data_IF_997973088174
#
_entry.id   IF_997973088174
#
_cell.length_a   1.000
_cell.length_b   1.000
_cell.length_c   1.000
_cell.angle_alpha   90.00
_cell.angle_beta   90.00
_cell.angle_gamma   90.00
#
_symmetry.space_group_name_H-M   'P 1'
#
loop_
_entity.id
_entity.type
_entity.pdbx_description
1 polymer ?
#
# COMPACT_ATOMS: atom_id res chain seq x y z
N UNK A 1 4.71 -8.24 -17.12
CA UNK A 1 4.11 -9.91 -17.43
C UNK A 1 3.54 -9.77 -15.91
N UNK A 2 3.93 -10.20 -14.92
CA UNK A 2 3.33 -10.26 -13.36
C UNK A 2 2.47 -8.97 -12.74
N UNK A 3 3.30 -7.47 -13.20
CA UNK A 3 2.34 -6.53 -12.62
C UNK A 3 1.05 -6.76 -13.85
N UNK A 4 1.12 -6.61 -15.07
CA UNK A 4 -0.36 -6.46 -16.05
C UNK A 4 -1.28 -7.75 -15.50
N UNK A 5 -0.69 -8.92 -14.93
CA UNK A 5 -1.64 -10.05 -14.70
C UNK A 5 -2.30 -9.68 -13.16
N UNK A 6 -1.38 -8.97 -12.21
CA UNK A 6 -1.62 -8.50 -10.53
C UNK A 6 -3.09 -7.61 -10.90
N UNK A 7 -2.81 -6.59 -12.11
CA UNK A 7 -4.01 -5.46 -12.86
C UNK A 7 -5.51 -6.70 -12.99
N UNK A 8 -5.47 -7.68 -13.76
CA UNK A 8 -6.64 -7.90 -14.16
C UNK A 8 -7.31 -8.57 -12.98
N UNK A 9 -8.47 -8.04 -12.84
CA UNK A 9 -9.57 -8.73 -11.22
C UNK A 9 -9.64 -10.07 -11.47
N UNK A 10 -10.10 -10.57 -12.54
CA UNK A 10 -10.06 -12.23 -12.47
C UNK A 10 -8.80 -13.00 -12.53
N UNK A 11 -7.98 -12.55 -12.81
CA UNK A 11 -6.61 -13.18 -13.36
C UNK A 11 -5.96 -12.83 -11.60
N UNK A 12 -5.74 -11.70 -11.02
CA UNK A 12 -5.47 -11.85 -9.27
C UNK A 12 -6.31 -12.10 -8.21
N UNK A 13 -7.98 -12.55 -9.20
CA UNK A 13 -8.50 -13.99 -8.00
C UNK A 13 -8.18 -15.74 -7.86
N UNK A 14 -7.86 -15.74 -9.25
CA UNK A 14 -7.24 -17.13 -9.37
C UNK A 14 -6.28 -17.16 -8.66
N UNK A 15 -5.33 -16.15 -8.67
CA UNK A 15 -3.71 -16.31 -7.91
C UNK A 15 -4.24 -15.90 -6.85
N UNK A 16 -4.63 -15.57 -6.43
CA UNK A 16 -4.97 -15.13 -4.35
C UNK A 16 -5.73 -16.68 -4.14
N UNK A 17 -6.12 -17.61 -5.07
CA UNK A 17 -6.71 -18.77 -4.63
C UNK A 17 -5.95 -19.29 -3.49
N UNK A 18 -6.16 -20.50 -2.56
CA UNK A 18 -5.76 -21.28 -1.62
C UNK A 18 -4.96 -22.68 -2.53
N UNK A 19 -5.80 -22.73 -3.92
CA UNK A 19 -4.94 -23.52 -4.68
C UNK A 19 -3.90 -23.12 -5.31
N UNK A 20 -3.47 -21.79 -5.37
CA UNK A 20 -2.46 -21.11 -5.90
C UNK A 20 -1.13 -20.96 -4.43
N UNK A 21 -0.90 -20.83 -3.72
CA UNK A 21 -0.78 -20.34 -3.02
C UNK A 21 0.74 -20.06 -3.46
N UNK A 22 2.05 -21.50 -3.76
CA UNK A 22 3.27 -21.53 -4.08
C UNK A 22 3.43 -20.47 -5.13
N UNK A 23 2.60 -20.05 -5.75
CA UNK A 23 3.20 -19.21 -7.36
C UNK A 23 2.50 -17.90 -6.07
N UNK A 24 2.15 -17.35 -5.65
CA UNK A 24 2.13 -15.98 -5.40
C UNK A 24 3.54 -15.95 -4.35
N UNK A 25 3.30 -16.74 -2.95
CA UNK A 25 4.46 -17.12 -2.02
C UNK A 25 6.20 -16.77 -3.22
N UNK A 26 6.35 -18.14 -3.87
CA UNK A 26 7.16 -18.05 -4.69
C UNK A 26 7.59 -16.11 -5.50
N UNK A 27 6.37 -15.40 -6.47
CA UNK A 27 6.62 -13.98 -6.51
C UNK A 27 6.79 -13.11 -5.57
N UNK A 28 6.09 -12.84 -4.21
CA UNK A 28 6.87 -12.51 -3.32
C UNK A 28 8.36 -12.56 -3.13
N UNK A 29 8.78 -14.23 -3.04
CA UNK A 29 10.15 -14.26 -2.38
C UNK A 29 10.95 -13.58 -3.72
N UNK A 30 10.86 -13.73 -5.16
CA UNK A 30 11.51 -13.22 -6.29
C UNK A 30 11.83 -11.76 -5.77
N UNK A 31 10.44 -11.19 -5.64
CA UNK A 31 10.58 -9.40 -5.95
C UNK A 31 11.72 -9.15 -4.12
N UNK A 32 11.53 -9.69 -3.54
CA UNK A 32 12.44 -9.62 -1.80
C UNK A 32 13.54 -10.05 -2.42
N UNK A 33 14.01 -11.22 -3.23
CA UNK A 33 15.54 -11.10 -3.64
C UNK A 33 15.90 -9.94 -4.49
N UNK A 34 14.92 -9.73 -5.34
CA UNK A 34 15.82 -8.65 -6.20
C UNK A 34 15.95 -7.51 -5.87
N UNK A 35 15.07 -7.29 -4.59
CA UNK A 35 15.07 -6.13 -3.52
C UNK A 35 16.60 -5.93 -2.60
N UNK A 36 17.19 -7.53 -2.20
CA UNK A 36 18.10 -7.75 -1.23
C UNK A 36 18.94 -7.57 -2.34
N UNK A 37 19.32 -8.46 -4.02
CA UNK A 37 20.40 -8.30 -4.60
C UNK A 37 21.19 -7.05 -4.85
N UNK A 38 19.60 -5.86 -5.03
CA UNK A 38 20.11 -4.28 -5.60
C UNK A 38 20.16 -3.87 -4.52
N UNK A 39 20.63 -3.98 -3.82
CA UNK A 39 21.28 -3.58 -1.91
C UNK A 39 20.36 -2.30 -1.73
N UNK A 40 18.94 -2.10 -2.10
CA UNK A 40 18.04 -1.11 -1.77
C UNK A 40 17.38 -0.96 -0.25
N UNK A 41 17.32 -1.94 0.15
CA UNK A 41 17.62 -2.02 1.88
C UNK A 41 18.23 -1.14 2.48
N UNK A 42 18.30 -0.29 3.79
CA UNK A 42 19.70 0.36 5.14
C UNK A 42 20.26 -0.74 4.79
N UNK A 43 21.09 -0.45 5.66
CA UNK A 43 22.46 -1.18 5.97
C UNK A 43 21.95 -1.72 7.27
N UNK A 44 20.71 -0.55 8.47
CA UNK A 44 20.28 -0.93 9.67
C UNK A 44 18.80 -1.81 9.87
N UNK A 45 18.61 -2.35 8.32
CA UNK A 45 16.92 -2.70 8.15
C UNK A 45 17.50 -4.01 8.96
N UNK A 46 16.47 -4.17 9.86
CA UNK A 46 16.32 -5.62 11.27
C UNK A 46 14.68 -6.05 10.50
N UNK A 47 14.78 -7.19 10.10
CA UNK A 47 13.62 -8.00 9.67
C UNK A 47 12.97 -7.58 11.25
N UNK A 48 11.74 -7.79 10.84
CA UNK A 48 10.38 -8.01 12.32
C UNK A 48 10.23 -9.35 12.27
N UNK A 49 10.25 -9.52 13.66
CA UNK A 49 10.26 -11.22 14.09
C UNK A 49 8.38 -11.05 14.31
N UNK A 50 7.41 -11.99 14.08
CA UNK A 50 6.11 -11.86 14.44
C UNK A 50 6.61 -13.04 16.05
N UNK A 51 5.84 -12.73 17.01
CA UNK A 51 6.11 -13.89 18.08
C UNK A 51 5.67 -15.28 17.83
N UNK A 52 7.17 -15.95 17.83
CA UNK A 52 6.60 -17.40 17.69
C UNK A 52 5.95 -18.09 19.14
N UNK A 53 4.36 -18.55 19.37
CA UNK A 53 4.28 -19.14 20.22
C UNK A 53 4.33 -20.56 20.55
N UNK A 54 5.35 -21.08 21.08
CA UNK A 54 5.49 -22.57 21.15
C UNK A 54 5.61 -23.63 19.83
N UNK A 55 6.74 -24.18 20.35
CA UNK A 55 7.05 -24.91 19.43
C UNK A 55 5.67 -25.97 18.98
N UNK A 56 4.96 -25.57 17.90
CA UNK A 56 3.25 -26.69 17.91
C UNK A 56 4.24 -27.93 17.52
N UNK A 57 3.59 -29.13 18.12
CA UNK A 57 4.13 -30.41 17.61
C UNK A 57 4.28 -30.61 16.22
N UNK A 58 4.75 -30.75 15.32
CA UNK A 58 4.64 -30.64 13.86
C UNK A 58 4.44 -29.81 13.19
N UNK A 59 5.55 -28.41 12.80
CA UNK A 59 5.74 -27.76 11.94
C UNK A 59 5.39 -27.67 10.11
N UNK A 60 4.12 -27.76 9.80
CA UNK A 60 3.64 -28.29 8.52
C UNK A 60 4.29 -27.27 8.06
N UNK A 61 5.32 -27.51 6.90
CA UNK A 61 6.15 -26.30 6.07
C UNK A 61 5.28 -25.89 5.30
N UNK A 62 4.21 -26.45 5.02
CA UNK A 62 3.13 -25.36 4.01
C UNK A 62 3.15 -23.94 5.03
N UNK A 63 2.71 -23.54 5.79
CA UNK A 63 2.47 -22.71 7.15
C UNK A 63 3.84 -21.88 6.90
N UNK A 64 5.21 -22.40 7.51
CA UNK A 64 6.41 -22.47 7.74
C UNK A 64 6.64 -21.34 5.73
N UNK A 65 6.05 -21.64 4.90
CA UNK A 65 5.89 -20.91 3.60
C UNK A 65 5.66 -19.65 3.56
N UNK A 66 4.31 -19.91 4.00
CA UNK A 66 3.33 -19.14 3.72
C UNK A 66 3.67 -18.01 5.22
N UNK A 67 3.34 -18.27 6.37
CA UNK A 67 4.36 -17.31 6.92
C UNK A 67 5.42 -16.41 6.54
N UNK A 68 6.49 -17.19 6.01
CA UNK A 68 7.67 -16.06 5.45
C UNK A 68 6.94 -15.57 4.13
N UNK A 69 6.23 -15.49 3.16
CA UNK A 69 5.71 -14.59 2.36
C UNK A 69 5.35 -13.84 2.99
N UNK A 70 4.55 -13.75 4.36
CA UNK A 70 3.75 -13.00 5.14
C UNK A 70 4.44 -11.56 5.25
N UNK A 71 5.62 -11.99 5.76
CA UNK A 71 7.08 -11.34 6.14
C UNK A 71 7.50 -10.79 5.28
N UNK A 72 8.07 -11.06 4.04
CA UNK A 72 8.43 -10.61 3.13
C UNK A 72 7.65 -9.41 2.15
N UNK A 73 6.42 -9.87 2.55
CA UNK A 73 5.46 -8.70 1.45
C UNK A 73 5.23 -7.35 2.61
N UNK A 74 5.48 -7.40 4.35
CA UNK A 74 5.18 -6.58 5.13
C UNK A 74 6.36 -5.96 4.74
N UNK A 75 7.63 -6.66 5.27
CA UNK A 75 8.72 -5.23 4.41
C UNK A 75 8.40 -5.15 3.22
N UNK A 76 8.38 -5.68 1.97
CA UNK A 76 8.08 -4.86 0.64
C UNK A 76 7.51 -3.50 0.99
N UNK A 77 6.21 -3.49 1.69
CA UNK A 77 5.17 -2.34 1.65
C UNK A 77 6.23 -1.61 3.04
N UNK A 78 6.53 -1.79 3.85
CA UNK A 78 7.45 -0.95 4.54
C UNK A 78 8.72 0.06 3.97
N UNK A 79 9.10 -0.90 3.24
CA UNK A 79 10.73 -0.37 2.19
C UNK A 79 9.61 0.87 0.84
N UNK A 80 8.07 0.87 0.37
CA UNK A 80 7.53 1.48 -0.01
C UNK A 80 7.17 2.66 0.78
N UNK A 81 6.74 2.87 1.88
CA UNK A 81 5.95 3.80 2.69
C UNK A 81 7.25 4.25 3.75
N UNK A 82 8.82 3.98 3.33
CA UNK A 82 9.65 5.06 3.94
C UNK A 82 9.60 6.16 4.27
N UNK A 83 9.57 7.07 5.25
CA UNK A 83 9.15 8.48 5.12
C UNK A 83 10.33 9.02 4.46
N UNK A 84 9.88 10.35 3.45
CA UNK A 84 11.04 11.19 3.06
C UNK A 84 11.55 11.59 4.51
N UNK A 85 13.17 11.02 5.07
CA UNK A 85 13.62 11.78 5.82
C UNK A 85 14.30 12.98 5.65
N UNK A 86 14.35 13.99 6.55
CA UNK A 86 15.50 14.84 5.94
C UNK A 86 16.75 14.64 5.63
N UNK A 87 17.19 13.46 5.94
CA UNK A 87 18.52 12.86 5.37
C UNK A 87 18.68 12.48 3.95
N UNK A 88 17.72 12.64 3.24
CA UNK A 88 17.65 12.60 1.99
C UNK A 88 16.21 11.53 1.65
N UNK A 89 16.62 11.52 0.01
CA UNK A 89 15.03 10.78 -0.40
C UNK A 89 15.18 9.41 -0.08
N UNK A 90 13.65 8.31 -0.20
CA UNK A 90 13.64 7.18 -0.05
C UNK A 90 14.39 6.32 -0.78
N UNK A 91 15.12 5.29 0.18
CA UNK A 91 15.77 3.95 -0.58
C UNK A 91 15.05 3.59 -1.34
N UNK A 92 14.11 3.15 -1.57
CA UNK A 92 13.13 2.31 -2.76
C UNK A 92 13.43 3.29 -4.07
N UNK A 93 13.11 4.91 -3.88
CA UNK A 93 13.24 5.39 -4.83
C UNK A 93 14.81 5.95 -5.44
N UNK A 94 15.60 6.22 -4.69
CA UNK A 94 17.49 6.38 -4.71
C UNK A 94 17.86 5.14 -5.36
N UNK A 95 18.13 3.97 -5.00
CA UNK A 95 18.47 2.99 -4.80
C UNK A 95 17.94 2.14 -6.40
N UNK A 96 16.73 1.62 -6.69
CA UNK A 96 15.76 1.42 -7.93
C UNK A 96 16.44 2.32 -8.75
N UNK A 97 16.82 1.39 -9.51
CA UNK A 97 16.55 2.14 -11.04
C UNK A 97 15.35 2.36 -11.67
N UNK A 98 15.28 3.43 -12.32
CA UNK A 98 14.12 4.47 -12.63
C UNK A 98 12.99 3.48 -13.50
N UNK A 99 13.48 3.16 -14.07
CA UNK A 99 12.37 1.89 -15.57
C UNK A 99 11.98 0.79 -14.40
N UNK A 100 12.18 0.08 -13.30
CA UNK A 100 12.23 -0.52 -12.80
C UNK A 100 11.02 -0.04 -11.39
N UNK A 101 11.13 1.22 -11.02
CA UNK A 101 10.72 1.53 -10.13
C UNK A 101 8.95 1.85 -9.84
N UNK A 102 8.42 2.08 -11.08
CA UNK A 102 7.17 2.01 -11.64
C UNK A 102 6.28 0.30 -11.69
N UNK A 103 6.99 -0.62 -12.44
CA UNK A 103 6.78 -1.87 -12.66
C UNK A 103 7.07 -2.78 -11.15
N UNK A 104 7.58 -2.38 -10.59
CA UNK A 104 8.11 -3.06 -8.83
C UNK A 104 7.22 -2.91 -7.58
N UNK A 105 6.88 -1.33 -8.02
CA UNK A 105 5.87 -1.17 -6.60
C UNK A 105 4.49 -1.42 -7.04
N UNK A 106 3.95 -0.98 -8.30
CA UNK A 106 2.70 -1.88 -8.69
C UNK A 106 2.95 -2.85 -8.41
N UNK A 107 3.79 -4.36 -9.04
CA UNK A 107 3.85 -5.27 -8.42
C UNK A 107 3.76 -5.68 -6.65
N UNK A 108 4.70 -5.07 -5.94
CA UNK A 108 4.26 -5.28 -4.43
C UNK A 108 3.19 -4.87 -3.95
N UNK A 109 2.47 -3.52 -4.68
CA UNK A 109 1.07 -3.68 -3.92
C UNK A 109 0.31 -4.34 -4.52
N UNK A 110 0.18 -4.91 -5.85
CA UNK A 110 -0.77 -5.98 -6.29
C UNK A 110 -0.66 -7.16 -5.32
N UNK A 111 0.92 -7.62 -4.83
CA UNK A 111 0.90 -8.88 -4.43
C UNK A 111 0.22 -9.01 -3.03
N UNK A 112 0.85 -7.32 -1.98
CA UNK A 112 -0.28 -7.14 -1.23
C UNK A 112 -1.50 -6.86 -1.10
N UNK A 113 -2.36 -7.10 -2.06
CA UNK A 113 -3.35 -6.83 -2.07
C UNK A 113 -4.53 -8.17 -2.20
N UNK A 114 -3.54 -9.49 -2.00
CA UNK A 114 -3.99 -10.55 -2.02
C UNK A 114 -4.69 -11.19 -0.95
N UNK A 115 -5.51 -11.84 -0.64
CA UNK A 115 -6.01 -12.43 0.68
C UNK A 115 -5.59 -12.42 2.00
N UNK A 116 -4.57 -13.45 1.48
CA UNK A 116 -3.75 -14.79 2.41
C UNK A 116 -2.46 -13.66 3.03
N UNK A 117 -2.10 -12.89 2.70
CA UNK A 117 -1.14 -11.85 2.74
C UNK A 117 -1.46 -10.40 3.41
N UNK A 118 -2.51 -9.90 2.84
CA UNK A 118 -3.28 -8.79 2.88
C UNK A 118 -3.12 -8.38 4.20
N UNK A 119 -3.86 -9.11 5.15
CA UNK A 119 -3.58 -8.77 6.64
C UNK A 119 -2.66 -8.38 6.98
N UNK A 120 -1.24 -8.61 6.49
CA UNK A 120 0.31 -8.72 6.89
C UNK A 120 0.73 -7.55 6.57
N UNK A 121 0.34 -7.06 5.25
CA UNK A 121 0.96 -6.05 4.19
C UNK A 121 0.13 -4.95 4.92
N UNK A 122 -0.77 -4.90 5.35
CA UNK A 122 -2.05 -3.68 6.26
C UNK A 122 -1.20 -3.52 7.70
N UNK A 123 -1.03 -4.46 8.33
CA UNK A 123 -0.03 -4.62 9.57
C UNK A 123 0.94 -4.01 9.85
N UNK A 124 1.45 -2.48 10.91
CA UNK A 124 2.62 -1.96 11.49
C UNK A 124 3.72 -2.87 11.80
N UNK A 125 4.75 -3.35 11.48
CA UNK A 125 5.86 -3.95 11.68
C UNK A 125 5.66 -3.75 13.62
N UNK A 126 5.76 -2.64 13.92
CA UNK A 126 5.89 -1.99 15.40
C UNK A 126 4.75 -2.96 16.51
N UNK A 127 3.93 -3.02 15.87
CA UNK A 127 2.59 -3.93 16.45
C UNK A 127 3.21 -5.18 17.14
N UNK A 128 3.76 -5.79 16.37
CA UNK A 128 4.85 -7.37 16.31
C UNK A 128 5.49 -7.03 17.59
N UNK A 129 6.40 -5.94 17.99
CA UNK A 129 7.28 -5.83 18.80
C UNK A 129 6.45 -5.16 19.83
N UNK A 130 5.44 -4.79 20.31
CA UNK A 130 4.48 -4.79 21.45
C UNK A 130 3.70 -5.63 21.59
N UNK A 131 4.09 -6.81 21.20
CA UNK A 131 3.65 -8.12 21.42
C UNK A 131 2.22 -8.37 20.64
N UNK A 132 1.74 -7.71 19.96
CA UNK A 132 0.61 -8.51 19.68
C UNK A 132 0.79 -9.60 18.78
N UNK A 133 -0.49 -10.70 19.20
CA UNK A 133 -0.42 -11.83 18.61
C UNK A 133 -1.89 -12.12 18.50
N UNK A 134 -2.43 -12.24 17.60
CA UNK A 134 -3.80 -12.64 17.17
C UNK A 134 -4.17 -14.26 17.05
N UNK A 135 -5.50 -14.93 17.56
CA UNK A 135 -5.72 -16.51 17.58
C UNK A 135 -5.85 -16.80 16.52
N UNK A 136 -6.26 -16.27 15.17
CA UNK A 136 -5.18 -16.82 13.66
C UNK A 136 -3.99 -17.40 13.72
N UNK A 137 -3.17 -16.44 14.22
CA UNK A 137 -2.01 -16.60 14.22
C UNK A 137 -1.18 -18.30 14.88
N UNK A 138 -2.01 -18.46 15.89
CA UNK A 138 -2.14 -19.46 17.30
C UNK A 138 -2.56 -20.87 16.48
N UNK A 139 -3.51 -20.93 15.61
CA UNK A 139 -3.97 -21.77 14.65
C UNK A 139 -3.57 -21.98 13.27
N UNK A 140 -2.38 -21.10 13.39
CA UNK A 140 -1.44 -21.18 12.00
C UNK A 140 -2.45 -20.93 10.63
N UNK A 141 -3.33 -19.78 10.94
CA UNK A 141 -3.74 -19.43 10.08
C UNK A 141 -2.71 -17.56 9.78
N UNK A 142 -3.17 -17.03 8.41
CA UNK A 142 -2.56 -15.83 8.16
C UNK A 142 -3.52 -14.29 8.20
N UNK A 143 -5.00 -15.33 8.07
CA UNK A 143 -6.13 -14.40 8.09
C UNK A 143 -5.95 -13.39 9.26
N UNK A 144 -5.07 -12.19 9.81
CA UNK A 144 -5.11 -11.45 10.51
C UNK A 144 -6.75 -10.63 11.25
N UNK A 145 -7.19 -10.82 12.59
CA UNK A 145 -8.36 -9.88 12.57
C UNK A 145 -7.96 -8.31 12.57
N UNK A 146 -8.74 -7.21 12.49
CA UNK A 146 -8.36 -5.84 12.76
C UNK A 146 -7.71 -5.72 13.98
N UNK A 147 -6.87 -4.93 13.83
CA UNK A 147 -6.26 -4.07 14.73
C UNK A 147 -6.76 -3.66 16.00
N UNK A 148 -6.36 -4.11 17.19
CA UNK A 148 -7.73 -3.45 18.31
C UNK A 148 -7.28 -1.78 18.92
N UNK A 149 -8.39 -1.29 18.96
CA UNK A 149 -8.47 0.21 19.22
C UNK A 149 -6.76 0.94 20.05
N UNK A 150 -6.71 -0.21 21.03
CA UNK A 150 -5.67 0.06 22.02
C UNK A 150 -4.32 0.38 21.28
N UNK A 151 -3.77 -0.36 20.25
CA UNK A 151 -2.69 -0.45 19.66
C UNK A 151 -2.72 0.40 18.51
N UNK A 152 -3.77 0.83 18.39
CA UNK A 152 -4.30 2.66 16.83
C UNK A 152 -3.83 3.82 17.62
N UNK A 153 -4.31 3.68 19.49
CA UNK A 153 -3.83 4.66 20.11
C UNK A 153 -2.58 5.05 20.19
N UNK A 154 -1.21 4.45 19.29
CA UNK A 154 -0.02 4.94 19.55
C UNK A 154 0.07 5.39 18.37
N UNK A 155 0.32 6.97 18.11
CA UNK A 155 0.60 7.44 17.14
C UNK A 155 1.46 6.89 16.41
N UNK A 156 3.02 6.44 16.64
CA UNK A 156 3.61 5.64 15.69
C UNK A 156 3.05 4.71 14.98
N UNK A 157 2.21 3.86 15.41
CA UNK A 157 1.25 2.67 15.14
C UNK A 157 0.42 3.00 13.94
N UNK A 158 -0.37 4.64 14.60
CA UNK A 158 -1.82 4.97 13.55
C UNK A 158 -0.86 5.42 12.13
N UNK A 159 0.27 5.92 12.38
CA UNK A 159 0.87 6.62 11.27
C UNK A 159 1.21 5.30 10.27
N UNK A 160 2.33 4.67 10.73
CA UNK A 160 2.66 3.50 9.82
C UNK A 160 1.28 2.77 9.01
N UNK A 161 0.07 2.26 9.86
CA UNK A 161 -1.46 1.93 9.68
C UNK A 161 -1.84 2.97 8.53
N UNK A 162 -1.60 3.99 8.71
CA UNK A 162 -2.49 4.87 7.35
C UNK A 162 -1.54 4.91 6.03
N UNK A 163 -0.20 4.73 6.55
CA UNK A 163 0.71 5.26 5.38
C UNK A 163 0.49 3.35 4.65
N UNK A 164 0.08 2.60 4.71
CA UNK A 164 0.04 1.28 4.91
C UNK A 164 -1.08 1.01 4.10
N UNK A 165 -2.45 1.07 4.12
CA UNK A 165 -3.67 1.20 4.51
C UNK A 165 -3.62 2.37 2.88
N UNK A 166 -3.38 3.59 2.70
CA UNK A 166 -2.94 4.31 1.62
C UNK A 166 -1.99 4.19 0.63
N UNK A 167 -0.98 3.08 0.90
CA UNK A 167 -0.38 2.49 -0.50
C UNK A 167 -1.20 2.03 -1.07
N UNK A 168 -1.06 0.57 -0.48
CA UNK A 168 -2.19 -0.93 -0.56
C UNK A 168 -3.68 -0.49 -1.03
N UNK A 169 -4.58 0.31 -0.72
CA UNK A 169 -5.60 0.64 -0.77
C UNK A 169 -6.47 -0.65 0.06
N UNK A 170 -7.86 -0.94 -0.30
CA UNK A 170 -8.63 -1.30 0.61
C UNK A 170 -9.38 -2.70 -0.66
N UNK A 171 -9.52 -4.00 -0.55
CA UNK A 171 -9.78 -4.85 -1.44
C UNK A 171 -11.14 -5.81 -1.54
N UNK A 172 -12.06 -4.95 -0.29
CA UNK A 172 -13.50 -5.46 -0.08
C UNK A 172 -14.04 -4.42 0.56
N UNK A 173 -15.42 -4.43 0.32
CA UNK A 173 -16.43 -3.58 1.47
C UNK A 173 -16.16 -3.58 2.61
N UNK A 174 -16.10 -5.36 3.44
CA UNK A 174 -15.70 -5.17 4.63
C UNK A 174 -14.75 -4.66 5.13
N UNK A 175 -13.21 -4.83 4.49
CA UNK A 175 -12.24 -4.46 4.69
C UNK A 175 -12.06 -2.48 4.86
N UNK A 176 -12.80 -2.24 3.57
CA UNK A 176 -13.49 -0.83 4.11
C UNK A 176 -14.17 -0.58 5.22
N UNK A 177 -15.36 -0.80 5.53
CA UNK A 177 -16.14 -0.49 6.69
C UNK A 177 -15.35 -0.95 8.09
N UNK A 178 -14.53 -1.59 7.90
CA UNK A 178 -13.23 -2.39 9.11
C UNK A 178 -12.67 -1.06 9.42
N UNK A 179 -12.09 -0.59 8.96
CA UNK A 179 -10.99 0.55 8.46
C UNK A 179 -11.62 1.67 9.18
N UNK A 180 -12.66 2.05 8.25
CA UNK A 180 -13.77 3.18 8.77
C UNK A 180 -14.14 3.24 10.42
N UNK A 181 -14.42 2.15 10.84
CA UNK A 181 -14.83 2.00 12.25
C UNK A 181 -13.51 2.09 12.95
N UNK A 182 -12.70 1.82 12.98
CA UNK A 182 -11.05 1.81 13.48
C UNK A 182 -10.71 3.37 14.01
N UNK A 183 -10.76 3.72 12.55
CA UNK A 183 -10.45 5.58 12.59
C UNK A 183 -11.58 6.31 13.43
N UNK A 184 -13.12 6.24 13.01
CA UNK A 184 -13.63 6.92 13.86
C UNK A 184 -13.57 6.20 15.43
N UNK A 185 -13.87 5.09 15.86
CA UNK A 185 -13.46 4.70 16.99
C UNK A 185 -11.81 5.67 17.91
N UNK A 186 -11.08 6.27 17.19
CA UNK A 186 -9.64 7.20 17.63
C UNK A 186 -10.57 8.19 17.97
N UNK A 187 -11.68 9.08 17.51
CA UNK A 187 -11.88 10.41 17.32
C UNK A 187 -12.99 10.29 18.69
N UNK A 188 -13.15 9.08 19.28
CA UNK A 188 -14.13 9.03 20.42
C UNK A 188 -13.39 10.35 21.82
N UNK A 189 -13.48 10.97 22.47
CA UNK A 189 -12.95 11.89 23.59
C UNK A 189 -12.72 10.63 24.70
N UNK A 190 -12.00 11.01 25.37
CA UNK A 190 -11.19 10.36 26.98
C UNK A 190 -12.65 10.45 27.90
N UNK A 191 -13.08 9.45 28.10
CA UNK A 191 -13.86 9.03 29.28
C UNK A 191 -14.14 10.05 30.55
N UNK A 192 -13.14 10.87 30.79
CA UNK A 192 -12.35 11.25 32.10
C UNK A 192 -12.18 12.63 31.82
N UNK A 193 -12.65 13.88 31.25
CA UNK A 193 -12.00 14.80 30.82
C UNK A 193 -11.38 15.82 31.85
N UNK A 194 -11.78 15.71 33.10
CA UNK A 194 -11.48 16.66 34.52
C UNK A 194 -9.64 16.22 34.49
N UNK A 195 -9.29 15.07 34.42
CA UNK A 195 -8.28 14.79 34.94
C UNK A 195 -6.78 14.60 33.69
N UNK A 196 -7.28 14.72 32.91
CA UNK A 196 -6.20 14.79 31.58
C UNK A 196 -5.33 15.69 31.89
N UNK A 197 -3.93 15.37 31.24
CA UNK A 197 -3.07 16.24 31.52
C UNK A 197 -2.92 17.01 30.06
N UNK A 198 -2.43 18.33 29.94
CA UNK A 198 -2.41 19.09 29.25
C UNK A 198 -1.84 18.32 28.04
N UNK A 199 -0.69 17.36 28.09
CA UNK A 199 0.51 16.94 27.55
C UNK A 199 -0.40 15.65 27.04
N UNK A 200 -1.25 14.90 27.47
CA UNK A 200 -2.15 13.72 26.96
C UNK A 200 -3.35 14.31 25.99
N UNK A 201 -4.01 15.28 26.42
CA UNK A 201 -4.86 16.21 25.28
C UNK A 201 -4.26 16.93 24.34
N UNK A 202 -2.96 17.25 24.41
CA UNK A 202 -2.46 17.21 22.70
C UNK A 202 -1.61 16.27 21.77
N UNK A 203 -1.59 15.11 22.60
CA UNK A 203 -1.13 14.00 22.17
C UNK A 203 -2.23 13.21 21.49
N UNK A 204 -3.55 12.90 21.80
CA UNK A 204 -4.85 12.50 21.85
C UNK A 204 -5.38 13.85 20.40
N UNK A 205 -5.07 15.06 20.32
CA UNK A 205 -5.66 16.12 19.67
C UNK A 205 -4.74 15.80 17.80
N UNK A 206 -3.36 15.43 18.24
CA UNK A 206 -2.67 14.97 17.04
C UNK A 206 -2.67 13.69 16.59
N UNK A 207 -3.21 12.79 17.55
CA UNK A 207 -3.87 11.41 17.08
C UNK A 207 -5.27 11.20 15.88
N UNK A 208 -5.95 12.10 16.39
CA UNK A 208 -7.31 13.07 15.95
C UNK A 208 -6.89 13.28 14.92
N UNK A 209 -5.85 14.06 14.60
CA UNK A 209 -5.75 14.64 13.07
C UNK A 209 -4.98 13.73 12.06
N UNK A 210 -4.09 12.80 12.76
CA UNK A 210 -3.96 11.90 12.20
C UNK A 210 -5.02 11.00 11.46
N UNK A 211 -6.01 10.74 12.19
CA UNK A 211 -7.24 10.20 11.83
C UNK A 211 -8.66 10.32 11.34
N UNK A 212 -8.48 11.76 11.23
CA UNK A 212 -9.03 12.41 10.07
C UNK A 212 -8.27 12.62 8.98
N UNK A 213 -7.43 12.72 8.69
CA UNK A 213 -6.35 12.30 6.97
C UNK A 213 -6.52 10.81 6.70
N UNK A 214 -6.50 9.89 7.62
CA UNK A 214 -6.52 9.13 7.62
C UNK A 214 -8.14 8.51 6.88
N UNK A 215 -9.18 9.16 7.53
CA UNK A 215 -10.53 9.28 6.89
C UNK A 215 -10.61 9.92 5.72
N UNK A 216 -10.15 10.86 5.55
CA UNK A 216 -10.07 11.43 4.61
C UNK A 216 -9.30 10.78 2.85
N UNK A 217 -8.25 10.06 3.32
CA UNK A 217 -7.44 9.56 2.27
C UNK A 217 -8.99 8.18 1.90
N UNK A 218 -9.36 7.35 2.81
CA UNK A 218 -10.14 6.41 2.82
C UNK A 218 -11.59 7.08 1.78
N UNK A 219 -12.07 7.86 2.08
CA UNK A 219 -12.93 8.54 1.34
C UNK A 219 -12.80 8.88 0.10
N UNK A 220 -11.68 9.59 -0.33
CA UNK A 220 -10.95 9.87 -1.70
C UNK A 220 -10.72 8.45 -2.32
N UNK A 221 -10.42 7.48 -1.54
CA UNK A 221 -10.10 5.96 -2.72
C UNK A 221 -11.59 5.87 -2.99
N UNK A 222 -12.63 5.95 -2.48
CA UNK A 222 -14.19 5.43 -3.20
C UNK A 222 -14.46 6.25 -4.51
N UNK A 223 -13.54 7.28 -5.03
CA UNK A 223 -13.77 8.13 -6.03
C UNK A 223 -13.11 7.38 -7.06
N UNK A 224 -12.32 6.66 -6.60
CA UNK A 224 -11.26 6.14 -8.12
C UNK A 224 -11.86 5.23 -8.79
N UNK A 225 -11.43 4.71 -10.08
CA UNK A 225 -12.21 4.49 -11.52
C UNK A 225 -10.84 3.77 -11.85
N UNK A 226 -10.98 2.39 -12.84
CA UNK A 226 -12.01 1.82 -12.50
C UNK A 226 -12.75 1.25 -11.72
N UNK A 227 -11.68 0.92 -10.75
CA UNK A 227 -11.73 -0.12 -9.17
C UNK A 227 -11.65 1.05 -8.00
N UNK A 228 -12.58 1.23 -6.99
CA UNK A 228 -12.67 1.44 -5.94
C UNK A 228 -11.62 1.02 -5.68
N UNK A 229 -11.02 2.24 -4.27
CA UNK A 229 -9.64 1.20 -3.50
C UNK A 229 -8.53 0.68 -3.88
N UNK A 230 -8.92 1.01 -5.38
CA UNK A 230 -7.18 0.22 -5.96
C UNK A 230 -6.43 1.07 -6.44
N UNK A 231 -5.50 2.07 -5.40
CA UNK A 231 -5.08 2.89 -6.15
C UNK A 231 -3.33 2.77 -7.45
N UNK A 232 -3.48 1.28 -7.14
CA UNK A 232 -2.12 1.08 -8.87
C UNK A 232 -3.33 1.22 -10.07
N UNK A 233 -4.57 0.29 -10.24
CA UNK A 233 -5.08 0.17 -11.23
C UNK A 233 -6.19 1.12 -11.66
N UNK A 234 -6.30 2.39 -11.02
CA UNK A 234 -7.33 3.56 -10.47
C UNK A 234 -6.72 4.74 -10.57
N UNK A 235 -7.53 5.87 -11.14
CA UNK A 235 -7.24 7.15 -11.22
C UNK A 235 -8.28 8.06 -10.03
N UNK A 236 -8.32 9.11 -9.43
CA UNK A 236 -9.57 9.72 -9.30
C UNK A 236 -10.07 10.30 -10.68
N UNK A 237 -11.65 9.59 -10.14
CA UNK A 237 -12.82 10.18 -11.61
C UNK A 237 -12.44 12.22 -11.27
N UNK A 238 -12.02 12.89 -12.31
CA UNK A 238 -11.97 13.75 -12.78
C UNK A 238 -12.69 14.20 -13.56
N UNK A 239 -13.51 15.05 -13.23
CA UNK A 239 -14.94 15.79 -13.99
C UNK A 239 -14.54 16.86 -14.58
N UNK A 240 -13.95 17.25 -16.19
CA UNK A 240 -13.99 18.63 -16.51
C UNK A 240 -14.98 19.70 -16.39
N UNK A 241 -14.59 20.81 -16.04
CA UNK A 241 -15.95 21.78 -15.62
C UNK A 241 -16.30 22.52 -17.00
N UNK A 242 -15.47 22.29 -17.89
CA UNK A 242 -15.54 22.52 -19.54
C UNK A 242 -16.52 21.72 -20.58
N UNK A 243 -17.50 22.19 -21.18
CA UNK A 243 -17.85 21.51 -22.50
C UNK A 243 -17.19 21.07 -23.29
N UNK A 244 -17.72 19.98 -24.08
CA UNK A 244 -16.72 19.68 -25.30
C UNK A 244 -17.00 20.77 -26.33
N UNK A 245 -16.07 21.22 -27.03
CA UNK A 245 -15.89 22.25 -28.06
C UNK A 245 -16.99 21.62 -29.20
N UNK A 246 -17.87 22.55 -29.41
CA UNK A 246 -19.54 22.40 -30.25
C UNK A 246 -18.93 22.41 -31.44
N UNK A 247 -17.42 22.62 -31.88
CA UNK A 247 -17.10 22.90 -33.30
C UNK A 247 -16.31 21.27 -33.73
N UNK A 248 -16.01 20.23 -32.32
CA UNK A 248 -15.47 19.02 -32.48
C UNK A 248 -16.66 17.76 -32.86
N UNK A 249 -17.96 18.10 -32.60
CA UNK A 249 -19.31 17.71 -33.40
C UNK A 249 -19.49 18.13 -35.24
N UNK A 250 -18.76 18.87 -35.64
CA UNK A 250 -18.50 18.70 -37.25
C UNK A 250 -17.62 17.84 -37.67
N UNK A 251 -17.82 17.61 -39.30
CA UNK A 251 -16.80 16.79 -40.10
C UNK A 251 -15.69 17.47 -40.04
N UNK A 252 -15.46 18.74 -40.15
CA UNK A 252 -13.86 19.07 -40.16
C UNK A 252 -13.35 18.62 -38.54
N UNK A 253 -13.80 18.92 -37.70
CA UNK A 253 -13.90 18.72 -35.85
C UNK A 253 -13.65 17.04 -35.53
N UNK A 254 -14.60 16.41 -35.87
CA UNK A 254 -14.33 15.09 -35.79
C UNK A 254 -12.62 14.47 -36.47
N UNK A 255 -12.75 15.09 -37.87
CA UNK A 255 -11.29 14.78 -38.82
C UNK A 255 -9.99 15.53 -37.92
N UNK A 256 -10.06 16.50 -37.10
CA UNK A 256 -9.16 17.02 -36.09
C UNK A 256 -9.44 16.37 -34.86
N UNK A 257 -10.02 16.09 -34.44
CA UNK A 257 -10.18 15.08 -33.31
C UNK A 257 -9.63 13.75 -32.78
N UNK A 258 -9.36 13.11 -34.36
CA UNK A 258 -8.46 11.93 -35.04
C UNK A 258 -6.71 12.67 -34.69
N UNK A 259 -6.66 13.46 -35.77
CA UNK A 259 -5.64 13.81 -35.40
C UNK A 259 -5.15 14.56 -34.13
N UNK A 260 -5.46 15.13 -33.36
CA UNK A 260 -5.33 15.54 -32.18
C UNK A 260 -5.03 14.22 -31.25
N UNK A 261 -5.78 12.78 -30.82
CA UNK A 261 -5.48 12.00 -30.76
C UNK A 261 -4.27 10.88 -31.07
N UNK A 262 -3.64 11.17 -32.22
CA UNK A 262 -2.25 11.10 -32.47
C UNK A 262 -1.20 11.76 -31.99
N UNK A 263 -1.14 13.06 -32.01
CA UNK A 263 -0.59 14.04 -31.30
C UNK A 263 -0.25 14.21 -29.57
N UNK A 264 -1.86 13.92 -29.23
CA UNK A 264 -1.50 13.46 -27.65
C UNK A 264 -1.34 12.69 -27.41
N UNK A 265 -1.30 11.49 -27.57
CA UNK A 265 -0.42 10.13 -27.77
C UNK A 265 0.88 9.79 -27.67
N UNK A 266 1.72 10.86 -28.90
CA UNK A 266 3.10 10.81 -29.44
C UNK A 266 3.75 11.91 -27.56
N UNK A 267 2.54 13.10 -27.39
CA UNK A 267 3.57 13.79 -26.46
C UNK A 267 3.10 13.56 -25.17
N UNK A 268 2.30 12.50 -24.52
CA UNK A 268 2.36 11.26 -23.59
C UNK A 268 3.25 10.75 -23.85
N UNK A 269 3.64 9.70 -24.60
CA UNK A 269 4.85 8.94 -24.24
C UNK A 269 6.55 9.97 -24.64
N UNK A 270 6.66 11.12 -24.76
CA UNK A 270 7.49 12.06 -24.65
C UNK A 270 8.13 12.48 -23.36
N UNK A 271 6.52 13.31 -22.59
CA UNK A 271 6.31 12.91 -21.07
C UNK A 271 6.96 12.28 -20.67
N UNK A 272 6.45 10.95 -20.77
CA UNK A 272 6.53 9.72 -20.15
C UNK A 272 8.11 9.48 -20.07
N UNK A 273 8.55 9.81 -20.99
CA UNK A 273 10.21 9.47 -21.52
C UNK A 273 10.79 10.67 -20.90
N UNK A 274 10.70 11.91 -20.93
CA UNK A 274 10.86 13.24 -19.63
C UNK A 274 11.28 13.21 -18.36
N UNK A 275 9.72 12.50 -17.97
CA UNK A 275 9.84 12.56 -16.54
C UNK A 275 10.54 11.07 -16.17
N UNK A 276 11.13 10.18 -17.17
CA UNK A 276 12.34 9.22 -16.98
C UNK A 276 13.84 10.48 -17.08
N UNK A 277 13.84 11.45 -18.07
CA UNK A 277 15.41 12.03 -17.68
C UNK A 277 15.34 12.78 -16.62
N UNK A 278 13.97 13.86 -16.07
CA UNK A 278 14.35 14.72 -15.42
C UNK A 278 14.56 13.98 -13.83
N UNK A 279 15.11 13.11 -13.40
CA UNK A 279 15.73 12.37 -12.15
C UNK A 279 17.00 11.99 -12.32
N UNK A 280 17.54 12.58 -13.13
CA UNK A 280 19.31 12.58 -13.28
C UNK A 280 19.64 14.28 -12.62
N UNK A 281 19.97 14.12 -11.19
CA UNK A 281 20.88 15.36 -10.84
C UNK A 281 21.78 16.41 -12.25
N UNK A 282 21.29 17.29 -12.35
CA UNK A 282 22.40 18.44 -12.85
C UNK A 282 23.05 18.28 -12.06
N UNK A 283 24.38 17.27 -12.20
CA UNK A 283 25.82 17.38 -11.81
C UNK A 283 26.35 18.34 -12.39
N UNK A 284 26.45 19.89 -11.97
CA UNK A 284 27.22 20.97 -12.48
C UNK A 284 28.76 20.50 -12.23
N UNK A 285 29.32 21.03 -12.86
CA UNK A 285 30.71 21.56 -13.23
C UNK A 285 30.71 22.63 -12.16
#
# INVERSE_FOLDING_TARGET
>A
RVREVLQHPELSAVIGDSDHVTWFCSAIGCIHHIIQAGKVWKEEHEPFAVPKHQEMPGSDSRFDHQLQACHRISDLVELLNEDASPKGPQAFITKTSQFLREPMRRAMVGLARLPMVNGFARTPPLLWKMGWCPSPLERAQTNLPPIPLEFLKEKPVLRSFIQRVNSIGWTSRFQFEETWASLLGLLNPAENPEDVMLEEEMEQSELMCLAIRGITSLLLNTILRPSAGNPTNSRPLCIPRHDSLPFLATQKGQKLGRLRVLVDREMQAMQSTRSQKTLVPATST
#
